data_IF_616816092355
#
_entry.id   IF_616816092355
#
_cell.length_a   1.000
_cell.length_b   1.000
_cell.length_c   1.000
_cell.angle_alpha   90.00
_cell.angle_beta   90.00
_cell.angle_gamma   90.00
#
_symmetry.space_group_name_H-M   'P 1'
#
loop_
_entity.id
_entity.type
_entity.pdbx_description
1 polymer ?
#
# COMPACT_ATOMS: atom_id res chain seq x y z
N UNK A 1 62.28 -2.26 -53.12
CA UNK A 1 61.99 -1.95 -52.17
C UNK A 1 60.89 -1.61 -51.32
N UNK A 2 60.23 -3.27 -51.16
CA UNK A 2 58.81 -3.31 -50.41
C UNK A 2 59.06 -2.52 -48.96
N UNK A 3 57.76 -2.07 -48.73
CA UNK A 3 57.38 -1.02 -47.56
C UNK A 3 56.36 -2.07 -47.10
N UNK A 4 56.00 -2.44 -45.40
CA UNK A 4 54.87 -3.44 -45.10
C UNK A 4 54.54 -2.56 -44.71
N UNK A 5 52.77 -3.03 -45.15
CA UNK A 5 51.71 -2.27 -45.05
C UNK A 5 51.24 -2.08 -43.25
N UNK A 6 50.78 -1.33 -42.27
CA UNK A 6 50.49 -1.91 -41.05
C UNK A 6 49.11 -2.12 -41.11
N UNK A 7 48.82 -3.00 -40.41
CA UNK A 7 47.55 -3.47 -40.32
C UNK A 7 47.19 -2.80 -38.80
N UNK A 8 46.06 -2.23 -39.15
CA UNK A 8 45.10 -1.64 -38.07
C UNK A 8 44.24 -2.78 -37.76
N UNK A 9 44.91 -3.67 -36.47
CA UNK A 9 43.55 -4.48 -36.06
C UNK A 9 42.82 -3.44 -34.98
N UNK A 10 41.67 -3.48 -35.66
CA UNK A 10 40.35 -2.86 -34.76
C UNK A 10 39.75 -3.48 -33.89
N UNK A 11 40.15 -3.51 -32.72
CA UNK A 11 38.98 -4.71 -31.78
C UNK A 11 37.88 -3.65 -31.07
N UNK A 12 36.86 -4.40 -32.10
CA UNK A 12 35.73 -3.94 -31.27
C UNK A 12 35.23 -4.59 -30.07
N UNK A 13 34.96 -3.66 -29.14
CA UNK A 13 34.53 -3.86 -27.74
C UNK A 13 33.41 -4.23 -27.94
N UNK A 14 32.64 -5.07 -27.62
CA UNK A 14 31.10 -5.06 -28.01
C UNK A 14 31.00 -4.96 -26.52
N UNK A 15 30.66 -3.93 -25.59
CA UNK A 15 29.90 -4.12 -24.31
C UNK A 15 28.96 -4.77 -24.29
N UNK A 16 28.65 -5.89 -23.65
CA UNK A 16 27.22 -6.72 -23.63
C UNK A 16 26.84 -5.84 -22.50
N UNK A 17 26.00 -4.55 -22.39
CA UNK A 17 24.79 -4.31 -21.62
C UNK A 17 24.37 -5.81 -21.12
N UNK A 18 24.71 -6.37 -20.09
CA UNK A 18 23.55 -6.92 -19.09
C UNK A 18 22.43 -6.49 -18.99
N UNK A 19 21.38 -6.93 -19.74
CA UNK A 19 20.28 -6.56 -18.78
C UNK A 19 19.92 -7.52 -18.06
N UNK A 20 19.87 -6.94 -16.67
CA UNK A 20 19.11 -7.19 -15.90
C UNK A 20 18.12 -7.36 -15.69
N UNK A 21 16.84 -8.46 -16.13
CA UNK A 21 15.83 -8.97 -16.12
C UNK A 21 15.26 -8.27 -14.51
N UNK A 22 14.62 -7.17 -14.59
CA UNK A 22 13.98 -6.71 -13.29
C UNK A 22 12.82 -7.33 -13.19
N UNK A 23 12.86 -8.37 -12.36
CA UNK A 23 11.70 -9.36 -12.33
C UNK A 23 10.81 -8.62 -10.99
N UNK A 24 9.30 -7.88 -11.63
CA UNK A 24 8.46 -7.81 -10.77
C UNK A 24 8.08 -8.61 -10.02
N UNK A 25 8.22 -8.43 -8.83
CA UNK A 25 7.30 -9.16 -7.41
C UNK A 25 5.41 -9.17 -8.73
N UNK A 26 5.10 -10.39 -8.41
CA UNK A 26 3.44 -10.36 -9.01
C UNK A 26 3.00 -9.83 -7.86
N UNK A 27 1.99 -8.85 -8.31
CA UNK A 27 0.65 -8.51 -7.44
C UNK A 27 -0.30 -9.12 -7.00
N UNK A 28 -0.27 -8.82 -5.65
CA UNK A 28 -1.63 -9.62 -5.09
C UNK A 28 -2.74 -8.73 -4.57
N UNK A 29 -3.86 -9.09 -5.43
CA UNK A 29 -4.56 -8.21 -4.91
C UNK A 29 -5.65 -9.32 -4.25
N UNK A 30 -6.56 -8.68 -3.40
CA UNK A 30 -7.71 -9.25 -2.42
C UNK A 30 -8.83 -8.28 -2.74
N UNK A 31 -10.16 -8.80 -2.99
CA UNK A 31 -11.33 -8.15 -2.25
C UNK A 31 -12.29 -8.60 -1.32
N UNK A 32 -12.27 -7.51 -0.62
CA UNK A 32 -13.02 -7.58 0.32
C UNK A 32 -14.74 -7.16 0.37
N UNK A 33 -15.16 -8.12 0.19
CA UNK A 33 -16.61 -7.99 0.09
C UNK A 33 -17.68 -8.08 1.49
N UNK A 34 -18.48 -7.14 1.80
CA UNK A 34 -19.48 -7.48 2.49
C UNK A 34 -20.94 -6.20 2.51
N UNK A 35 -21.29 -6.01 3.64
CA UNK A 35 -22.12 -5.13 3.74
C UNK A 35 -21.77 -3.68 4.74
N UNK A 36 -22.48 -3.03 5.46
CA UNK A 36 -22.19 -1.93 6.43
C UNK A 36 -20.60 -2.30 7.71
N UNK A 37 -20.80 -3.62 7.24
CA UNK A 37 -19.51 -3.65 8.57
C UNK A 37 -18.27 -3.96 7.70
N UNK A 38 -18.30 -4.34 6.27
CA UNK A 38 -17.09 -3.80 5.67
C UNK A 38 -16.86 -2.78 5.24
N UNK A 39 -18.06 -1.82 4.78
CA UNK A 39 -18.02 -0.25 4.48
C UNK A 39 -17.13 0.09 6.27
N UNK A 40 -17.05 0.26 7.16
CA UNK A 40 -16.46 0.72 8.53
C UNK A 40 -16.73 1.76 8.56
N UNK A 41 -17.51 1.69 10.57
CA UNK A 41 -18.12 3.00 10.92
C UNK A 41 -16.83 2.71 12.27
N UNK A 42 -16.11 2.87 12.37
CA UNK A 42 -15.68 2.38 13.60
C UNK A 42 -14.86 3.92 13.47
N UNK A 43 -14.75 4.47 14.55
CA UNK A 43 -14.21 6.05 14.41
C UNK A 43 -12.37 5.59 15.10
N UNK A 44 -11.74 6.29 14.55
CA UNK A 44 -10.03 6.47 14.72
C UNK A 44 -9.92 6.81 16.05
N UNK A 45 -11.12 7.96 16.60
CA UNK A 45 -11.14 7.98 18.55
C UNK A 45 -11.32 6.66 19.05
N UNK A 46 -12.00 5.41 18.41
CA UNK A 46 -11.40 4.43 19.65
C UNK A 46 -9.83 4.02 19.87
N UNK A 47 -9.00 4.17 19.13
CA UNK A 47 -7.66 4.16 19.12
C UNK A 47 -7.00 4.21 21.00
N UNK A 48 -7.98 5.24 21.25
CA UNK A 48 -7.83 5.62 22.85
C UNK A 48 -8.40 4.69 23.45
N UNK A 49 -9.29 4.36 23.53
CA UNK A 49 -9.91 2.76 24.27
C UNK A 49 -8.75 1.71 23.77
N UNK A 50 -8.63 1.51 22.97
CA UNK A 50 -7.84 0.24 22.86
C UNK A 50 -6.14 0.66 23.66
N UNK A 51 -5.66 1.95 23.94
CA UNK A 51 -4.61 2.03 24.50
C UNK A 51 -4.13 1.45 25.85
N UNK A 52 -6.02 1.44 26.59
CA UNK A 52 -5.72 1.21 28.05
C UNK A 52 -6.52 -0.61 28.07
N UNK A 53 -7.29 -0.98 26.82
CA UNK A 53 -7.28 -2.03 27.00
C UNK A 53 -6.57 -3.32 26.65
N UNK A 54 -6.25 -4.16 27.87
CA UNK A 54 -4.99 -5.41 27.85
C UNK A 54 -5.63 -5.94 26.34
N UNK A 55 -6.30 -6.27 25.84
CA UNK A 55 -6.71 -7.72 24.78
C UNK A 55 -6.34 -6.96 23.36
N UNK A 56 -6.34 -5.25 23.51
CA UNK A 56 -6.57 -4.62 21.98
C UNK A 56 -5.41 -3.91 21.81
N UNK A 57 -4.60 -3.43 22.92
CA UNK A 57 -3.33 -2.99 23.31
C UNK A 57 -2.17 -3.19 22.18
N UNK A 58 -1.81 -4.75 22.38
CA UNK A 58 -0.88 -5.66 21.48
C UNK A 58 -1.57 -4.96 19.99
N UNK A 59 -3.41 -5.27 19.44
CA UNK A 59 -3.18 -4.51 17.72
C UNK A 59 -2.68 -3.53 17.54
N UNK A 60 -3.37 -2.31 18.55
CA UNK A 60 -3.24 -0.55 18.16
C UNK A 60 -1.76 -0.69 17.90
N UNK A 61 -0.98 -1.23 18.47
CA UNK A 61 0.89 -1.27 18.64
C UNK A 61 0.99 -1.72 17.10
N UNK A 62 0.71 -2.57 16.39
CA UNK A 62 0.66 -2.69 14.80
C UNK A 62 -0.10 -1.46 13.68
N UNK A 63 -1.29 -0.97 14.39
CA UNK A 63 -1.95 0.18 13.54
C UNK A 63 -1.76 1.73 13.77
N UNK A 64 -0.43 2.41 14.52
CA UNK A 64 -0.11 3.53 15.02
C UNK A 64 1.26 3.66 15.37
N UNK A 65 2.09 4.55 14.81
CA UNK A 65 3.58 4.76 14.93
C UNK A 65 4.24 5.14 15.98
N UNK A 66 5.70 5.44 16.64
CA UNK A 66 6.22 5.78 17.52
C UNK A 66 5.59 7.27 18.47
N UNK A 67 4.92 7.87 17.11
CA UNK A 67 4.19 9.25 17.84
C UNK A 67 2.68 9.00 18.09
N UNK A 68 2.43 7.92 17.92
CA UNK A 68 0.67 7.27 18.17
C UNK A 68 -0.43 8.14 16.99
N UNK A 69 0.13 8.34 16.10
CA UNK A 69 -0.51 8.66 14.33
C UNK A 69 -0.82 7.53 13.97
N UNK A 70 -1.69 7.02 12.87
CA UNK A 70 -2.10 6.08 12.02
C UNK A 70 -0.91 5.36 11.41
N UNK A 71 -0.73 4.52 10.54
CA UNK A 71 0.14 3.67 10.18
C UNK A 71 -0.17 3.94 8.68
N UNK A 72 1.05 4.28 7.77
CA UNK A 72 0.76 4.44 6.49
C UNK A 72 1.84 2.81 5.69
N UNK A 73 0.98 2.17 5.51
CA UNK A 73 1.35 1.01 4.62
C UNK A 73 1.54 1.38 3.35
N UNK A 74 3.28 1.40 3.06
CA UNK A 74 3.79 1.99 2.12
C UNK A 74 4.14 0.58 0.61
N UNK A 75 3.47 -0.41 1.01
CA UNK A 75 3.16 -1.37 0.04
C UNK A 75 2.05 -2.25 0.04
N UNK A 76 0.79 -1.26 0.70
CA UNK A 76 -0.17 -1.57 0.56
C UNK A 76 -1.57 -0.66 0.02
N UNK A 77 -1.46 -0.89 -0.94
CA UNK A 77 -2.98 0.07 -2.15
C UNK A 77 -4.03 -0.14 -1.81
N UNK A 78 -5.25 0.62 -1.37
CA UNK A 78 -6.42 0.35 -1.33
C UNK A 78 -7.52 1.14 -2.70
N UNK A 79 -8.13 0.32 -3.09
CA UNK A 79 -8.97 1.13 -3.38
C UNK A 79 -10.58 -0.02 -3.33
N UNK A 80 -11.62 1.28 -3.59
CA UNK A 80 -13.02 1.21 -3.13
C UNK A 80 -14.11 1.91 -2.77
N UNK A 81 -15.37 1.54 -3.42
CA UNK A 81 -16.45 2.18 -4.12
C UNK A 81 -16.85 3.09 -1.84
N UNK A 82 -17.08 3.93 -2.31
CA UNK A 82 -17.85 4.41 -1.19
C UNK A 82 -18.61 6.06 -1.09
N UNK A 83 -19.24 6.91 -0.54
CA UNK A 83 -19.69 7.69 -0.92
C UNK A 83 -21.39 7.06 -0.41
N UNK A 84 -22.08 8.47 -0.43
CA UNK A 84 -23.79 8.77 -0.18
C UNK A 84 -23.99 8.22 -2.21
N UNK A 85 -25.19 8.03 -1.66
CA UNK A 85 -26.54 7.94 -2.87
C UNK A 85 -26.25 8.69 -3.86
N UNK A 86 -25.77 9.90 -3.80
CA UNK A 86 -25.48 11.03 -4.93
C UNK A 86 -24.10 11.23 -5.57
N UNK A 87 -23.32 10.90 -4.30
CA UNK A 87 -21.86 10.93 -4.44
C UNK A 87 -21.00 9.80 -4.57
N UNK A 88 -21.49 8.40 -5.04
CA UNK A 88 -20.87 7.37 -5.03
C UNK A 88 -19.67 7.28 -6.06
N UNK A 89 -18.65 6.91 -5.70
CA UNK A 89 -17.19 7.35 -5.74
C UNK A 89 -16.18 6.05 -6.15
N UNK A 90 -14.91 5.95 -6.30
CA UNK A 90 -14.14 5.71 -6.12
C UNK A 90 -13.07 6.21 -5.16
N UNK A 91 -12.71 5.45 -3.43
CA UNK A 91 -11.79 6.44 -3.24
C UNK A 91 -10.18 5.05 -3.67
N UNK A 92 -9.10 5.37 -3.18
CA UNK A 92 -8.21 4.89 -3.31
C UNK A 92 -6.64 5.74 -2.87
N UNK A 93 -5.84 5.42 -2.22
CA UNK A 93 -4.60 5.67 -2.03
C UNK A 93 -3.57 4.35 -1.59
N UNK A 94 -2.41 4.54 -0.86
CA UNK A 94 -1.82 4.19 0.59
C UNK A 94 -2.70 3.41 1.61
N UNK A 95 -2.43 2.57 2.01
CA UNK A 95 -3.60 2.18 3.27
C UNK A 95 -3.14 2.76 3.96
N UNK A 96 -4.24 3.65 5.00
CA UNK A 96 -4.43 4.18 6.10
C UNK A 96 -5.31 4.34 6.91
N UNK A 97 -5.15 4.64 7.78
CA UNK A 97 -7.10 5.18 8.79
C UNK A 97 -7.67 5.76 7.69
N UNK A 98 -8.68 5.68 7.69
CA UNK A 98 -9.39 7.19 7.41
C UNK A 98 -10.23 6.61 5.82
N UNK A 99 -9.72 5.04 5.43
CA UNK A 99 -10.70 4.52 4.62
C UNK A 99 -11.85 3.76 5.01
N UNK A 100 -12.45 4.01 5.67
CA UNK A 100 -14.06 3.59 6.34
C UNK A 100 -14.95 4.46 5.34
N UNK A 101 -16.27 4.31 6.02
CA UNK A 101 -17.58 4.90 5.31
C UNK A 101 -17.22 6.60 5.47
N UNK A 102 -17.02 6.82 3.80
CA UNK A 102 -17.74 8.21 3.84
C UNK A 102 -18.27 8.71 2.74
N UNK A 103 -18.60 10.18 3.07
CA UNK A 103 -19.96 10.44 2.30
C UNK A 103 -19.39 11.36 1.01
N UNK A 104 -18.28 11.45 0.85
CA UNK A 104 -17.58 11.99 -0.24
C UNK A 104 -16.30 11.17 -0.41
N UNK A 105 -16.05 10.39 -1.64
CA UNK A 105 -15.02 9.54 -2.00
C UNK A 105 -13.46 10.43 -1.96
N UNK A 106 -13.66 11.17 -2.46
CA UNK A 106 -12.78 12.61 -2.43
C UNK A 106 -11.88 12.59 -1.08
N UNK A 107 -12.58 12.65 -0.19
CA UNK A 107 -11.89 13.51 1.38
C UNK A 107 -11.91 11.82 2.24
N UNK A 108 -10.67 12.47 3.38
CA UNK A 108 -10.33 11.17 4.37
C UNK A 108 -11.64 11.22 5.21
N UNK A 109 -11.84 10.31 6.02
CA UNK A 109 -12.66 9.84 6.79
C UNK A 109 -12.70 9.68 8.29
N UNK A 110 -12.69 10.17 9.56
CA UNK A 110 -12.75 9.83 10.29
C UNK A 110 -12.82 8.31 10.94
N UNK A 111 -12.95 7.52 10.23
CA UNK A 111 -13.78 5.80 10.14
C UNK A 111 -12.37 5.46 9.61
N UNK A 112 -12.10 4.07 10.43
CA UNK A 112 -11.66 2.41 9.47
C UNK A 112 -12.49 1.50 9.91
N UNK A 113 -12.71 0.50 8.74
CA UNK A 113 -13.01 -0.58 8.91
C UNK A 113 -11.92 -1.95 9.01
N UNK A 114 -12.47 -3.45 8.38
CA UNK A 114 -11.54 -4.26 8.58
C UNK A 114 -10.74 -3.86 7.14
N UNK A 115 -10.51 -3.32 6.71
CA UNK A 115 -8.87 -2.80 5.40
C UNK A 115 -8.00 -2.13 6.00
N UNK A 116 -7.87 -1.62 7.30
CA UNK A 116 -7.01 -1.08 7.90
C UNK A 116 -6.24 -2.44 8.23
N UNK A 117 -6.94 -3.38 9.47
CA UNK A 117 -6.06 -4.81 10.23
C UNK A 117 -5.79 -5.29 8.76
N UNK A 118 -6.67 -5.79 8.33
CA UNK A 118 -6.12 -6.66 7.09
C UNK A 118 -5.08 -6.52 6.57
N UNK A 119 -4.98 -5.16 5.76
CA UNK A 119 -3.63 -5.15 4.60
C UNK A 119 -2.50 -4.42 5.51
N UNK A 120 -2.48 -4.12 7.04
CA UNK A 120 -1.40 -4.03 7.81
C UNK A 120 -1.02 -5.34 8.14
N UNK A 121 -1.80 -6.42 8.39
CA UNK A 121 -1.14 -7.99 8.34
C UNK A 121 -0.52 -7.92 7.35
N UNK A 122 -1.66 -8.26 6.11
CA UNK A 122 -0.90 -8.85 5.10
C UNK A 122 0.20 -8.35 4.17
N UNK A 123 0.52 -7.06 5.26
CA UNK A 123 1.90 -6.79 4.60
C UNK A 123 3.14 -7.25 4.95
N UNK A 124 2.52 -7.60 6.40
CA UNK A 124 3.97 -8.21 7.39
C UNK A 124 3.99 -9.60 6.85
N UNK A 125 2.79 -10.55 6.30
CA UNK A 125 2.88 -12.29 5.78
C UNK A 125 3.61 -12.07 4.57
N UNK A 126 3.31 -10.89 3.89
CA UNK A 126 3.99 -10.86 2.55
C UNK A 126 5.13 -10.71 1.96
#
# INVERSE_FOLDING_TARGET
MNKPGNLLAFFSLFGILGLSAVHAKPLKIFILCGQSNMEGHAKISTFEAMRTDPLTKPILKEMVDEKGNPVVCDQVWISYFTGGRDDMGEGFGKLTAGYGSRRNPAEASDKIGPELTFGIFMQKGL
#
